data_IF_621084018367
#
_entry.id   IF_621084018367
#
_cell.length_a   1.000
_cell.length_b   1.000
_cell.length_c   1.000
_cell.angle_alpha   90.00
_cell.angle_beta   90.00
_cell.angle_gamma   90.00
#
_symmetry.space_group_name_H-M   'P 1'
#
loop_
_entity.id
_entity.type
_entity.pdbx_description
1 polymer ?
#
# COMPACT_ATOMS: atom_id res chain seq x y z
N UNK A 1 -11.59 10.62 8.17
CA UNK A 1 -11.36 9.50 6.87
C UNK A 1 -12.10 8.56 8.56
N UNK A 2 -13.10 7.52 7.51
CA UNK A 2 -13.24 6.43 8.38
C UNK A 2 -12.17 5.71 8.42
N UNK A 3 -12.43 4.60 9.50
CA UNK A 3 -11.24 3.53 10.17
C UNK A 3 -10.90 2.49 8.96
N UNK A 4 -11.52 2.20 8.76
CA UNK A 4 -11.27 1.44 7.45
C UNK A 4 -10.60 1.93 6.36
N UNK A 5 -10.76 3.01 5.76
CA UNK A 5 -10.09 3.52 4.93
C UNK A 5 -8.43 4.12 5.05
N UNK A 6 -8.35 4.75 6.71
CA UNK A 6 -7.07 4.74 7.05
C UNK A 6 -6.05 3.95 7.28
N UNK A 7 -6.78 2.18 7.63
CA UNK A 7 -6.18 0.96 7.45
C UNK A 7 -6.20 0.33 6.37
N UNK A 8 -6.77 0.69 5.09
CA UNK A 8 -6.25 0.26 3.91
C UNK A 8 -5.45 1.20 3.52
N UNK A 9 -5.35 2.41 3.52
CA UNK A 9 -4.32 3.20 3.58
C UNK A 9 -2.77 2.91 4.02
N UNK A 10 -2.83 2.13 5.16
CA UNK A 10 -1.66 2.01 5.68
C UNK A 10 -1.04 0.57 5.22
N UNK A 11 -2.80 -0.63 4.82
CA UNK A 11 -1.83 -1.69 4.26
C UNK A 11 -1.55 -1.38 2.90
N UNK A 12 -1.96 -0.37 2.07
CA UNK A 12 -1.32 0.33 1.09
C UNK A 12 0.30 0.88 0.91
N UNK A 13 0.07 1.52 1.94
CA UNK A 13 1.68 2.33 2.65
C UNK A 13 2.70 0.89 3.00
N UNK A 14 2.26 0.04 3.67
CA UNK A 14 3.19 -1.55 3.75
C UNK A 14 3.73 -2.09 2.75
N UNK A 15 2.39 -2.34 1.74
CA UNK A 15 2.80 -2.82 0.27
C UNK A 15 3.68 -2.09 -0.40
N UNK A 16 3.87 -0.80 -0.37
CA UNK A 16 4.89 0.14 -1.12
C UNK A 16 5.82 -0.08 -0.41
N UNK A 17 6.18 -0.17 0.80
CA UNK A 17 7.17 -0.38 1.55
C UNK A 17 8.60 -1.83 1.60
N UNK A 18 7.42 -2.60 0.84
CA UNK A 18 7.67 -4.11 0.31
C UNK A 18 8.03 -4.06 -0.54
N UNK A 19 7.26 -3.96 -1.65
CA UNK A 19 7.53 -4.23 -3.26
C UNK A 19 7.53 -3.01 -4.03
N UNK A 20 7.94 -1.99 -3.16
CA UNK A 20 7.95 -0.64 -4.35
C UNK A 20 7.11 0.40 -5.32
N UNK A 21 7.67 0.33 -6.18
CA UNK A 21 6.75 0.61 -7.89
C UNK A 21 5.83 -0.31 -8.10
N UNK A 22 6.13 -1.61 -7.77
CA UNK A 22 4.73 -2.72 -8.16
C UNK A 22 3.42 -2.61 -7.47
N UNK A 23 3.64 -2.10 -6.44
CA UNK A 23 2.87 -2.17 -4.90
C UNK A 23 1.78 -0.43 -5.52
N UNK A 24 2.66 0.54 -6.05
CA UNK A 24 2.02 1.96 -5.93
C UNK A 24 0.37 2.05 -6.66
N UNK A 25 0.03 2.42 -5.65
CA UNK A 25 -1.62 2.71 -6.48
C UNK A 25 -1.61 3.81 -7.95
N UNK A 26 -2.26 3.82 -8.78
CA UNK A 26 -3.06 4.26 -9.65
C UNK A 26 -3.74 5.86 -9.51
N UNK A 27 -4.43 5.69 -7.85
CA UNK A 27 -4.90 6.60 -7.02
C UNK A 27 -3.51 7.96 -6.69
N UNK A 28 -4.17 9.23 -7.62
CA UNK A 28 -3.36 10.09 -7.01
C UNK A 28 -3.75 10.98 -6.30
N UNK A 29 -5.06 10.95 -5.23
CA UNK A 29 -4.98 11.37 -4.12
C UNK A 29 -4.00 11.16 -3.08
N UNK A 30 -4.12 9.61 -3.09
CA UNK A 30 -3.44 8.88 -1.99
C UNK A 30 -1.91 9.44 -2.69
N UNK A 31 -1.46 9.57 -3.26
CA UNK A 31 -0.02 9.74 -3.65
C UNK A 31 0.39 11.37 -3.42
N UNK A 32 -0.31 12.17 -3.91
CA UNK A 32 -0.47 13.65 -3.33
C UNK A 32 -0.27 13.67 -1.58
N UNK A 33 -1.54 12.87 -0.95
CA UNK A 33 -1.63 13.01 0.30
C UNK A 33 -0.20 12.37 1.33
N UNK A 34 0.45 11.36 0.84
CA UNK A 34 1.53 11.01 1.00
C UNK A 34 2.78 11.01 0.51
N UNK A 35 2.99 12.62 -0.57
CA UNK A 35 4.00 13.03 -1.02
C UNK A 35 5.00 12.18 -1.92
N UNK A 36 4.15 10.97 -2.65
CA UNK A 36 4.64 10.23 -3.23
C UNK A 36 4.62 10.63 -4.82
N UNK A 37 3.86 11.67 -5.19
CA UNK A 37 3.17 12.05 -6.72
C UNK A 37 4.42 12.08 -7.20
N UNK A 38 5.50 13.05 -7.31
CA UNK A 38 6.71 13.09 -7.48
C UNK A 38 7.63 12.09 -8.13
N UNK A 39 8.22 11.15 -7.04
CA UNK A 39 8.91 10.07 -7.41
C UNK A 39 8.10 8.85 -8.33
N UNK A 40 6.57 8.93 -8.52
CA UNK A 40 6.03 8.35 -9.49
C UNK A 40 6.05 8.48 -10.42
N UNK A 41 5.92 9.98 -10.98
CA UNK A 41 6.18 10.57 -12.25
C UNK A 41 7.68 10.49 -12.83
N UNK A 42 8.61 10.47 -12.15
CA UNK A 42 9.76 10.01 -12.10
C UNK A 42 10.05 8.47 -12.55
N UNK A 43 9.60 7.74 -11.79
CA UNK A 43 9.74 6.57 -12.03
C UNK A 43 8.99 5.71 -13.79
N UNK A 44 7.57 6.67 -13.96
CA UNK A 44 6.99 6.47 -15.48
C UNK A 44 8.15 6.93 -16.44
N UNK A 45 8.49 8.22 -16.31
CA UNK A 45 9.76 8.76 -17.27
C UNK A 45 10.43 7.79 -17.18
N UNK A 46 11.61 7.75 -16.28
CA UNK A 46 12.68 6.84 -16.17
C UNK A 46 12.36 5.58 -16.96
N UNK A 47 11.07 4.71 -16.71
CA UNK A 47 10.39 3.55 -17.18
C UNK A 47 10.43 3.96 -18.47
N UNK A 48 9.62 4.77 -19.23
CA UNK A 48 9.61 5.08 -20.69
C UNK A 48 10.96 5.85 -21.75
N UNK A 49 11.98 5.64 -20.75
CA UNK A 49 13.24 6.31 -21.23
C UNK A 49 14.30 5.09 -21.33
N UNK A 50 13.68 3.57 -20.53
CA UNK A 50 14.25 2.30 -20.43
C UNK A 50 15.60 2.83 -19.65
N UNK A 51 15.07 3.45 -19.14
CA UNK A 51 16.25 4.13 -17.70
C UNK A 51 16.03 2.87 -16.41
N UNK A 52 17.30 2.64 -15.56
CA UNK A 52 16.98 2.21 -14.61
C UNK A 52 16.28 3.10 -13.47
N UNK A 53 14.91 2.43 -12.62
CA UNK A 53 14.16 2.86 -11.58
C UNK A 53 14.38 2.13 -10.45
N UNK A 54 15.97 1.75 -10.18
CA UNK A 54 16.11 0.87 -9.55
C UNK A 54 16.22 2.09 -7.79
N UNK A 55 17.01 2.83 -8.05
CA UNK A 55 16.87 3.99 -7.27
C UNK A 55 15.97 4.61 -6.70
N UNK A 56 15.13 5.06 -7.88
CA UNK A 56 13.62 5.45 -7.21
C UNK A 56 12.67 4.76 -6.78
N UNK A 57 12.71 2.78 -7.17
CA UNK A 57 12.15 2.13 -6.49
C UNK A 57 12.44 1.82 -4.51
N UNK A 58 14.31 2.36 -4.56
CA UNK A 58 14.46 2.23 -3.20
C UNK A 58 13.88 3.41 -1.99
N UNK A 59 14.01 4.72 -3.22
CA UNK A 59 13.67 5.77 -2.53
C UNK A 59 11.82 5.42 -2.05
N UNK A 60 11.29 5.24 -3.49
CA UNK A 60 9.85 5.16 -2.47
C UNK A 60 9.30 3.80 -1.30
N UNK A 61 9.61 3.15 -1.06
CA UNK A 61 9.76 2.15 -0.50
C UNK A 61 10.38 2.50 0.94
N UNK A 62 11.55 3.40 1.10
CA UNK A 62 11.94 3.98 2.17
C UNK A 62 11.32 5.41 2.89
N UNK A 63 10.80 5.76 1.69
CA UNK A 63 9.19 6.88 1.61
C UNK A 63 8.30 6.42 2.34
N UNK A 64 7.39 5.50 2.03
CA UNK A 64 6.57 4.78 2.60
C UNK A 64 7.10 3.93 4.07
N UNK A 65 7.97 3.82 4.10
CA UNK A 65 7.92 3.06 5.59
C UNK A 65 8.68 4.00 6.26
N UNK A 66 8.48 5.81 5.82
CA UNK A 66 8.63 6.79 7.12
C UNK A 66 7.10 6.76 7.50
N UNK A 67 6.08 6.52 6.82
CA UNK A 67 4.84 7.61 6.14
C UNK A 67 4.17 5.92 7.35
N UNK A 68 4.91 4.53 7.37
CA UNK A 68 4.11 3.70 8.61
C UNK A 68 3.70 3.99 9.72
N UNK A 69 4.50 4.89 10.41
CA UNK A 69 5.15 5.54 11.66
C UNK A 69 3.55 5.88 12.45
N UNK A 70 2.60 5.76 11.79
CA UNK A 70 1.87 6.77 12.54
C UNK A 70 0.14 5.39 13.02
N UNK A 71 0.16 4.35 12.10
CA UNK A 71 -0.43 3.78 12.30
C UNK A 71 -0.03 1.83 11.97
N UNK A 72 -0.73 1.51 12.96
CA UNK A 72 -0.48 -0.33 13.30
C UNK A 72 -1.44 -1.17 13.55
N UNK A 73 -2.92 -0.30 13.35
CA UNK A 73 -3.87 -0.91 13.84
C UNK A 73 -4.81 -2.02 12.10
N UNK A 74 -5.23 -2.77 12.06
CA UNK A 74 -6.03 -3.72 10.65
C UNK A 74 -7.34 -4.02 11.66
N UNK A 75 -7.63 -3.66 12.27
CA UNK A 75 -9.04 -4.41 13.31
C UNK A 75 -9.95 -4.11 12.76
N UNK A 76 -10.52 -3.08 11.58
CA UNK A 76 -11.58 -2.75 11.44
C UNK A 76 -11.24 -3.34 10.04
N UNK A 77 -10.50 -3.88 9.49
CA UNK A 77 -10.31 -4.71 8.12
C UNK A 77 -10.16 -6.32 8.37
N UNK A 78 -10.21 -6.63 9.85
CA UNK A 78 -10.25 -8.12 9.99
C UNK A 78 -11.75 -7.88 10.18
N UNK A 79 -12.38 -7.41 10.72
CA UNK A 79 -14.04 -7.42 11.29
C UNK A 79 -14.72 -7.17 10.00
N UNK A 80 -14.38 -6.58 9.11
CA UNK A 80 -14.84 -6.23 7.76
C UNK A 80 -14.96 -8.06 6.72
N UNK A 81 -13.42 -8.46 6.49
CA UNK A 81 -13.26 -9.74 6.32
C UNK A 81 -14.03 -10.67 7.10
N UNK A 82 -14.06 -10.45 7.85
CA UNK A 82 -15.20 -11.90 9.04
C UNK A 82 -16.45 -11.46 8.68
N UNK A 83 -16.87 -10.25 8.40
CA UNK A 83 -18.50 -10.03 8.21
C UNK A 83 -19.02 -9.96 6.63
N UNK A 84 -18.00 -9.71 5.41
CA UNK A 84 -18.13 -9.90 4.11
C UNK A 84 -17.46 -11.06 3.36
N UNK A 85 -16.70 -11.30 3.91
CA UNK A 85 -15.54 -12.23 2.94
C UNK A 85 -14.45 -12.19 2.47
N UNK A 86 -13.62 -12.88 1.73
CA UNK A 86 -12.43 -12.73 1.50
C UNK A 86 -12.33 -11.85 -0.20
N UNK A 87 -14.05 -12.25 -1.07
CA UNK A 87 -14.03 -11.50 -2.22
C UNK A 87 -14.26 -9.96 -2.25
N UNK A 88 -15.13 -9.47 -1.12
CA UNK A 88 -15.29 -8.27 -0.95
C UNK A 88 -14.43 -7.40 -0.17
N UNK A 89 -13.51 -8.17 0.46
CA UNK A 89 -12.24 -7.51 1.21
C UNK A 89 -11.36 -7.57 0.17
N UNK A 90 -10.97 -8.37 -0.92
CA UNK A 90 -10.35 -8.36 -2.12
C UNK A 90 -10.81 -6.77 -2.86
N UNK A 91 -12.13 -6.24 -3.04
CA UNK A 91 -12.52 -5.66 -3.97
C UNK A 91 -12.29 -4.12 -3.09
N UNK A 92 -12.49 -4.10 -2.04
CA UNK A 92 -12.42 -2.77 -0.82
C UNK A 92 -10.23 -2.04 -0.84
N UNK A 93 -9.90 -3.66 -1.09
CA UNK A 93 -8.31 -3.29 -1.26
C UNK A 93 -7.92 -3.12 -3.26
N UNK A 94 -9.02 -2.80 -3.50
CA UNK A 94 -8.92 -2.64 -5.35
C UNK A 94 -8.06 -3.53 -5.84
N UNK A 95 -8.71 -5.11 -5.57
CA UNK A 95 -8.05 -6.40 -6.05
C UNK A 95 -6.68 -6.62 -5.86
N UNK A 96 -5.64 -5.53 -5.42
CA UNK A 96 -4.23 -5.75 -5.89
C UNK A 96 -3.99 -6.88 -4.93
N UNK A 97 -3.17 -7.71 -5.93
CA UNK A 97 -2.47 -8.57 -4.93
C UNK A 97 -1.45 -8.55 -3.69
N UNK A 98 -0.82 -7.61 -3.93
CA UNK A 98 0.24 -6.99 -3.45
C UNK A 98 -0.49 -6.69 -1.89
N UNK A 99 -1.83 -6.17 -1.76
CA UNK A 99 -2.22 -5.63 -0.73
C UNK A 99 -2.94 -6.31 -0.10
N UNK A 100 -3.53 -7.51 -0.96
CA UNK A 100 -3.91 -8.81 -0.25
C UNK A 100 -2.74 -9.64 0.30
N UNK A 101 -1.95 -10.14 0.06
CA UNK A 101 -0.46 -10.55 0.56
C UNK A 101 -0.38 -10.00 1.80
N UNK A 102 -0.09 -9.16 2.00
CA UNK A 102 -0.08 -8.03 2.97
C UNK A 102 -0.50 -8.18 4.12
N UNK A 103 -2.31 -7.85 3.86
CA UNK A 103 -3.08 -7.77 4.64
C UNK A 103 -3.51 -9.29 5.55
N UNK A 104 -2.94 -10.40 4.56
CA UNK A 104 -3.26 -11.56 5.17
C UNK A 104 -1.78 -11.74 5.97
N UNK A 105 -0.50 -11.63 5.98
CA UNK A 105 0.58 -11.33 6.84
C UNK A 105 -0.02 -10.96 8.27
N UNK A 106 -0.34 -9.23 8.13
CA UNK A 106 -0.61 -8.63 9.38
C UNK A 106 -1.47 -9.21 9.82
N UNK A 107 -2.63 -9.92 9.74
CA UNK A 107 -3.66 -10.73 10.24
C UNK A 107 -2.55 -11.98 11.14
N UNK A 108 -1.66 -12.54 10.36
CA UNK A 108 -1.20 -13.82 10.67
C UNK A 108 -0.18 -13.35 11.69
N UNK A 109 0.43 -12.14 11.98
CA UNK A 109 0.90 -11.75 12.63
C UNK A 109 0.71 -11.85 14.59
N UNK A 110 -0.69 -11.38 14.36
CA UNK A 110 -1.09 -10.91 15.26
C UNK A 110 -2.36 -12.25 15.72
N UNK A 111 -2.39 -13.26 15.26
CA UNK A 111 -2.35 -14.61 16.11
C UNK A 111 -1.58 -14.98 17.27
N UNK A 112 -1.91 -15.14 18.20
CA UNK A 112 -0.58 -15.96 19.28
C UNK A 112 -0.16 -17.00 19.22
#
# INVERSE_FOLDING_TARGET
MERIEQEKEYIMLLSIARYGYAAIPQDYKFLSRHAMLNIYYEILKSYTSGMSIEHLDKAVKRHAALQIARMDDIDALCAYRKAKGNKETKRLLGNNIYYWKVLLNEIKKRKP
#
